data_IF_247735266838
#
_entry.id   IF_247735266838
#
_cell.length_a   1.000
_cell.length_b   1.000
_cell.length_c   1.000
_cell.angle_alpha   90.00
_cell.angle_beta   90.00
_cell.angle_gamma   90.00
#
_symmetry.space_group_name_H-M   'P 1'
#
loop_
_entity.id
_entity.type
_entity.pdbx_description
1 polymer ?
#
# COMPACT_ATOMS: atom_id res chain seq x y z
N UNK A 1 -13.67 -11.03 44.22
CA UNK A 1 -12.47 -10.68 43.36
C UNK A 1 -12.70 -11.05 41.96
N UNK A 2 -12.76 -9.96 41.65
CA UNK A 2 -13.09 -9.77 40.07
C UNK A 2 -12.31 -9.50 38.97
N UNK A 3 -11.42 -10.49 38.56
CA UNK A 3 -10.34 -10.44 37.70
C UNK A 3 -10.69 -9.20 36.00
N UNK A 4 -10.37 -8.10 36.37
CA UNK A 4 -10.39 -7.11 35.15
C UNK A 4 -9.35 -7.55 34.40
N UNK A 5 -9.66 -8.18 33.03
CA UNK A 5 -8.63 -8.87 32.11
C UNK A 5 -8.25 -7.37 31.47
N UNK A 6 -7.10 -6.74 31.61
CA UNK A 6 -6.57 -5.64 31.29
C UNK A 6 -6.79 -6.10 29.45
N UNK A 7 -7.15 -5.24 28.21
CA UNK A 7 -7.17 -5.48 27.14
C UNK A 7 -5.82 -4.76 27.06
N UNK A 8 -4.81 -5.36 26.17
CA UNK A 8 -3.39 -4.56 26.01
C UNK A 8 -4.23 -4.06 24.75
N UNK A 9 -4.40 -3.07 24.88
CA UNK A 9 -4.26 -1.91 24.01
C UNK A 9 -2.86 -1.87 23.30
N UNK A 10 -2.64 -2.50 21.98
CA UNK A 10 -1.31 -2.69 20.95
C UNK A 10 -1.34 -0.80 21.23
N UNK A 11 -0.17 -1.00 22.23
CA UNK A 11 0.72 0.65 22.41
C UNK A 11 1.06 1.18 20.52
N UNK A 12 0.11 2.05 20.19
CA UNK A 12 0.54 3.07 18.89
C UNK A 12 1.25 3.54 19.55
N UNK A 13 2.84 2.98 19.17
CA UNK A 13 4.42 3.27 19.68
C UNK A 13 4.23 5.05 18.76
N UNK A 14 4.69 5.75 19.75
CA UNK A 14 4.63 7.35 19.16
C UNK A 14 5.53 7.57 17.59
N UNK A 15 4.86 8.41 17.26
CA UNK A 15 5.56 9.04 15.84
C UNK A 15 6.54 10.09 15.99
N UNK A 16 7.88 10.33 15.80
CA UNK A 16 8.15 9.29 14.53
C UNK A 16 8.36 7.93 15.11
N UNK A 17 8.74 7.06 13.69
CA UNK A 17 9.07 5.54 13.66
C UNK A 17 9.66 5.14 12.36
N UNK A 18 11.11 4.60 12.62
CA UNK A 18 11.94 3.91 11.81
C UNK A 18 11.32 2.80 11.32
N UNK A 19 11.06 2.00 10.16
CA UNK A 19 11.41 0.94 9.30
C UNK A 19 12.20 0.62 8.62
N UNK A 20 12.68 -0.46 8.84
CA UNK A 20 13.98 -1.11 8.02
C UNK A 20 13.31 -1.90 6.81
N UNK A 21 13.81 -1.84 5.65
CA UNK A 21 13.48 -2.75 4.63
C UNK A 21 14.90 -3.18 4.06
N UNK A 22 15.12 -3.72 2.83
CA UNK A 22 15.72 -4.14 1.82
C UNK A 22 16.66 -2.95 1.30
N UNK A 23 16.12 -1.71 1.40
CA UNK A 23 16.82 -0.35 0.73
C UNK A 23 17.42 0.01 2.08
N UNK A 24 17.27 0.48 3.44
CA UNK A 24 17.70 1.15 4.31
C UNK A 24 16.78 1.03 5.76
N UNK A 25 16.66 1.75 6.42
CA UNK A 25 15.93 2.63 7.07
C UNK A 25 15.32 3.74 6.60
N UNK A 26 13.76 3.91 7.36
CA UNK A 26 13.42 4.60 6.90
C UNK A 26 12.60 5.20 7.92
N UNK A 27 12.46 6.29 7.61
CA UNK A 27 11.47 7.13 8.92
C UNK A 27 10.06 7.56 8.18
N UNK A 28 9.03 7.27 9.09
CA UNK A 28 8.01 8.04 8.90
C UNK A 28 7.46 8.83 10.43
N UNK A 29 7.54 10.17 9.46
CA UNK A 29 7.02 11.02 10.64
C UNK A 29 5.96 10.69 11.30
N UNK A 30 5.13 10.68 10.73
CA UNK A 30 3.74 10.19 11.29
C UNK A 30 3.05 9.06 10.82
N UNK A 31 1.32 8.68 11.47
CA UNK A 31 0.76 7.79 10.79
C UNK A 31 0.49 7.84 9.74
N UNK A 32 0.80 7.49 8.47
CA UNK A 32 0.58 7.01 6.96
C UNK A 32 -1.29 7.20 7.10
N UNK A 33 -1.60 8.36 6.59
CA UNK A 33 -3.32 8.49 6.34
C UNK A 33 -3.68 8.30 4.70
N UNK A 34 -2.55 8.53 4.33
CA UNK A 34 -2.94 8.29 2.33
C UNK A 34 -1.76 7.52 1.92
N UNK A 35 -2.27 6.37 2.05
CA UNK A 35 -0.76 4.80 1.37
C UNK A 35 -1.63 4.68 -0.15
N UNK A 36 -0.81 4.90 -1.13
CA UNK A 36 -0.55 4.38 -2.09
C UNK A 36 0.65 2.99 -2.24
N UNK A 37 -0.48 1.77 -2.97
CA UNK A 37 0.67 0.77 -3.23
C UNK A 37 0.63 0.71 -4.66
N UNK A 38 1.94 0.41 -5.33
CA UNK A 38 2.27 -0.03 -6.78
C UNK A 38 1.99 -1.28 -6.77
N UNK A 39 1.82 -2.32 -5.97
CA UNK A 39 1.66 -3.64 -5.95
C UNK A 39 0.31 -3.56 -5.86
N UNK A 40 -0.20 -4.51 -6.79
CA UNK A 40 -1.94 -5.13 -6.49
C UNK A 40 -2.09 -6.30 -5.46
N UNK A 41 -0.79 -6.90 -5.47
CA UNK A 41 -1.04 -7.73 -4.43
C UNK A 41 -0.63 -7.61 -3.19
N UNK A 42 0.46 -6.48 -2.67
CA UNK A 42 0.25 -6.21 -1.53
C UNK A 42 -0.92 -5.26 -0.88
N UNK A 43 -2.15 -4.66 -1.95
CA UNK A 43 -2.88 -4.05 -2.03
C UNK A 43 -3.97 -5.33 -1.00
N UNK A 44 -4.55 -6.06 -1.49
CA UNK A 44 -4.93 -7.17 -0.70
C UNK A 44 -4.94 -7.26 0.82
N UNK A 45 -3.70 -7.15 1.04
CA UNK A 45 -3.36 -7.22 2.67
C UNK A 45 -3.25 -6.26 3.46
N UNK A 46 -2.59 -4.93 2.65
CA UNK A 46 -3.59 -4.00 3.49
C UNK A 46 -4.64 -3.19 4.00
N UNK A 47 -5.53 -3.82 2.52
CA UNK A 47 -7.07 -3.69 3.03
C UNK A 47 -7.69 -4.45 4.19
N UNK A 48 -6.98 -6.05 4.15
CA UNK A 48 -7.45 -6.43 5.24
C UNK A 48 -7.07 -6.10 6.69
N UNK A 49 -6.30 -5.29 6.56
CA UNK A 49 -5.79 -5.19 7.94
C UNK A 49 -6.22 -3.45 8.19
N UNK A 50 -7.29 -2.83 7.19
CA UNK A 50 -8.06 -1.62 7.43
C UNK A 50 -7.03 -0.08 6.85
N UNK A 51 -6.05 -0.51 6.57
CA UNK A 51 -5.18 0.35 6.39
C UNK A 51 -5.69 1.41 5.74
N UNK A 52 -5.21 2.53 5.79
CA UNK A 52 -5.68 3.89 4.57
C UNK A 52 -5.53 3.97 3.29
N UNK A 53 -5.39 2.68 2.62
CA UNK A 53 -4.92 2.56 0.94
C UNK A 53 -6.28 3.61 0.44
N UNK A 54 -5.43 4.62 -0.42
CA UNK A 54 -6.31 5.77 -1.39
C UNK A 54 -6.19 4.81 -3.56
N UNK A 55 -5.14 4.29 -3.25
CA UNK A 55 -4.57 3.84 -4.58
C UNK A 55 -3.90 2.66 -4.76
N UNK A 56 -4.25 2.19 -5.74
CA UNK A 56 -3.35 0.58 -5.63
C UNK A 56 -2.79 0.54 -7.73
N UNK A 57 -1.50 0.19 -7.89
CA UNK A 57 -1.67 -0.57 -9.11
C UNK A 57 -3.03 -1.77 -9.42
N UNK A 58 -3.16 -1.75 -10.64
CA UNK A 58 -3.79 -3.05 -11.13
C UNK A 58 -2.81 -3.66 -12.54
N UNK A 59 -3.31 -4.47 -11.85
CA UNK A 59 -2.98 -6.40 -13.41
C UNK A 59 -4.41 -5.48 -14.32
N UNK A 60 -4.28 -6.38 -16.10
CA UNK A 60 -5.14 -6.33 -16.62
C UNK A 60 -6.52 -6.90 -16.35
N UNK A 61 -7.36 -5.88 -16.64
CA UNK A 61 -8.65 -5.92 -16.09
C UNK A 61 -9.46 -7.13 -17.23
N UNK A 62 -10.41 -7.20 -16.19
CA UNK A 62 -11.31 -9.29 -16.82
C UNK A 62 -10.58 -10.10 -16.85
N UNK A 63 -9.54 -10.22 -16.72
CA UNK A 63 -8.31 -11.69 -16.89
C UNK A 63 -8.87 -12.56 -15.77
N UNK A 64 -8.53 -13.92 -15.57
CA UNK A 64 -8.72 -15.20 -14.86
C UNK A 64 -8.49 -14.76 -12.92
N UNK A 65 -8.02 -13.85 -12.68
CA UNK A 65 -7.99 -13.14 -11.38
C UNK A 65 -8.16 -11.68 -10.49
N UNK A 66 -8.45 -10.63 -12.18
CA UNK A 66 -8.83 -9.74 -11.83
C UNK A 66 -10.18 -9.48 -12.15
N UNK A 67 -10.85 -7.89 -11.95
CA UNK A 67 -11.91 -7.56 -12.22
C UNK A 67 -12.38 -6.68 -13.60
N UNK A 68 -12.71 -6.52 -12.99
CA UNK A 68 -13.09 -4.83 -14.39
C UNK A 68 -12.43 -3.79 -14.51
N UNK A 69 -11.73 -3.16 -12.92
CA UNK A 69 -10.71 -2.58 -12.72
C UNK A 69 -9.32 -3.24 -12.66
N UNK A 70 -9.04 -4.41 -12.95
CA UNK A 70 -8.19 -4.87 -12.57
C UNK A 70 -7.51 -5.66 -11.07
N UNK A 71 -8.07 -5.06 -10.15
CA UNK A 71 -7.77 -5.31 -8.61
C UNK A 71 -8.12 -7.05 -8.83
N UNK A 72 -7.83 -7.45 -7.81
CA UNK A 72 -7.78 -8.87 -7.73
C UNK A 72 -9.31 -9.27 -7.44
N UNK A 73 -9.51 -10.05 -7.14
CA UNK A 73 -11.49 -10.87 -7.83
C UNK A 73 -11.43 -10.87 -5.25
N UNK A 74 -10.89 -11.19 -5.01
CA UNK A 74 -10.85 -11.87 -3.36
C UNK A 74 -11.34 -10.65 -2.54
N UNK A 75 -10.52 -9.13 -2.94
CA UNK A 75 -10.58 -8.06 -2.23
C UNK A 75 -11.19 -7.18 -3.52
N UNK A 76 -11.73 -7.26 -4.84
CA UNK A 76 -12.48 -6.40 -5.29
C UNK A 76 -13.73 -5.28 -4.67
N UNK A 77 -14.41 -6.33 -3.98
CA UNK A 77 -15.92 -5.55 -3.51
C UNK A 77 -15.66 -5.02 -2.04
N UNK A 78 -13.97 -5.08 -1.56
CA UNK A 78 -13.54 -3.96 -0.45
C UNK A 78 -12.98 -2.83 -1.38
N UNK A 79 -11.89 -2.93 -2.02
CA UNK A 79 -11.65 -1.71 -2.79
C UNK A 79 -12.99 -0.81 -3.52
N UNK A 80 -14.51 -1.54 -3.58
CA UNK A 80 -15.19 -0.55 -4.69
C UNK A 80 -15.95 -0.05 -3.55
N UNK A 81 -15.97 -0.51 -2.71
CA UNK A 81 -16.88 -0.14 -1.54
C UNK A 81 -15.72 0.99 -0.66
N UNK A 82 -14.90 0.96 -0.48
CA UNK A 82 -13.64 1.98 -0.22
C UNK A 82 -13.27 2.84 -1.12
N UNK A 83 -13.94 2.89 -2.47
CA UNK A 83 -13.95 4.00 -3.84
C UNK A 83 -12.23 4.01 -3.92
N UNK A 84 -11.62 2.71 -3.95
CA UNK A 84 -9.97 2.66 -3.90
C UNK A 84 -9.48 2.91 -5.82
N UNK A 85 -9.01 4.08 -5.61
CA UNK A 85 -8.57 4.36 -6.90
C UNK A 85 -7.74 3.68 -7.71
N UNK A 86 -7.89 3.54 -9.38
CA UNK A 86 -6.60 2.55 -10.07
C UNK A 86 -5.25 3.17 -10.53
N UNK A 87 -4.27 3.59 -10.19
CA UNK A 87 -3.04 4.23 -10.46
C UNK A 87 -3.09 3.63 -11.99
N UNK A 88 -3.22 2.71 -12.61
CA UNK A 88 -2.01 2.21 -13.81
C UNK A 88 -2.89 0.63 -14.27
N UNK A 89 -2.62 0.24 -15.60
CA UNK A 89 -2.65 -1.08 -15.79
C UNK A 89 -1.22 -1.94 -16.23
N UNK A 90 -0.84 -2.52 -15.08
CA UNK A 90 0.39 -3.33 -15.74
C UNK A 90 1.33 -2.24 -15.75
N UNK A 91 1.88 -1.15 -16.26
CA UNK A 91 2.90 -0.78 -16.48
C UNK A 91 3.39 0.49 -14.97
N UNK A 92 4.21 0.57 -14.31
CA UNK A 92 3.61 1.80 -13.41
C UNK A 92 4.54 2.89 -13.78
N UNK A 93 3.53 4.12 -13.07
CA UNK A 93 3.77 5.23 -13.42
C UNK A 93 4.34 5.83 -12.07
N UNK A 94 5.38 6.97 -12.08
CA UNK A 94 5.59 7.83 -10.87
C UNK A 94 4.54 8.64 -11.23
N UNK A 95 3.94 9.46 -11.94
CA UNK A 95 3.13 10.64 -12.01
C UNK A 95 1.78 10.16 -11.84
N UNK A 96 1.23 8.90 -12.09
CA UNK A 96 0.08 8.69 -11.48
C UNK A 96 0.22 8.77 -9.75
N UNK A 97 1.30 7.97 -9.56
CA UNK A 97 1.29 8.04 -8.25
C UNK A 97 1.18 9.39 -7.34
N UNK A 98 2.51 10.52 -7.93
CA UNK A 98 2.43 11.76 -7.59
C UNK A 98 0.84 12.50 -7.80
N UNK A 99 -0.05 12.23 -8.24
CA UNK A 99 -1.44 12.78 -8.51
C UNK A 99 -2.07 12.57 -7.49
N UNK A 100 -1.68 11.29 -6.92
CA UNK A 100 -3.21 10.54 -5.36
C UNK A 100 -2.13 11.73 -4.32
N UNK A 101 -1.51 12.75 -4.21
CA UNK A 101 -0.99 12.77 -3.05
C UNK A 101 -0.38 11.78 -1.93
N UNK A 102 0.42 10.86 -2.32
CA UNK A 102 0.41 9.52 -0.78
C UNK A 102 1.38 10.41 -0.15
N UNK A 103 1.20 9.97 1.60
CA UNK A 103 2.34 10.07 2.51
C UNK A 103 3.42 9.07 2.91
N UNK A 104 2.61 7.64 2.06
CA UNK A 104 3.22 6.79 2.65
C UNK A 104 3.41 5.88 0.87
N UNK A 105 4.28 5.19 0.17
CA UNK A 105 4.60 4.34 -0.87
C UNK A 105 4.68 3.16 -0.72
N UNK A 106 4.41 2.12 -0.94
CA UNK A 106 4.35 0.54 -1.34
C UNK A 106 4.89 0.19 -2.18
N UNK A 107 5.85 -0.67 -2.30
CA UNK A 107 6.24 -1.29 -3.21
C UNK A 107 6.59 -2.90 -3.17
N UNK A 108 6.37 -3.60 -4.21
CA UNK A 108 7.01 -4.97 -4.02
C UNK A 108 8.65 -5.20 -4.66
N UNK A 109 9.34 -5.85 -4.28
CA UNK A 109 10.10 -6.27 -4.45
C UNK A 109 10.12 -7.22 -5.38
N UNK A 110 9.82 -8.21 -5.66
CA UNK A 110 9.67 -8.82 -6.75
C UNK A 110 7.96 -9.11 -7.35
N UNK A 111 8.18 -9.66 -8.17
CA UNK A 111 6.39 -10.33 -9.16
C UNK A 111 6.10 -9.38 -10.54
N UNK A 112 5.46 -9.57 -10.93
CA UNK A 112 4.99 -8.82 -12.50
C UNK A 112 4.31 -7.41 -11.92
N UNK A 113 4.18 -7.08 -10.62
CA UNK A 113 3.71 -5.84 -10.27
C UNK A 113 4.48 -5.14 -9.75
N UNK A 114 5.64 -5.51 -9.49
CA UNK A 114 6.62 -4.74 -8.91
C UNK A 114 6.74 -3.45 -9.70
N UNK A 115 7.04 -1.96 -8.68
CA UNK A 115 7.35 -1.38 -9.46
C UNK A 115 8.50 -0.29 -8.69
N UNK A 116 9.68 -1.53 -8.56
CA UNK A 116 11.19 -1.47 -8.22
C UNK A 116 12.15 -0.50 -9.10
N UNK A 117 11.70 -0.48 -10.43
CA UNK A 117 12.64 0.69 -11.28
C UNK A 117 12.53 1.83 -10.84
N UNK A 118 11.11 2.13 -10.56
CA UNK A 118 10.52 3.35 -10.00
C UNK A 118 11.24 4.00 -8.72
N UNK A 119 11.85 3.45 -7.94
CA UNK A 119 12.09 3.56 -6.77
C UNK A 119 12.85 4.91 -6.59
N UNK A 120 13.55 5.25 -7.32
CA UNK A 120 14.07 6.09 -6.93
C UNK A 120 13.18 7.72 -7.43
N UNK A 121 12.67 7.53 -8.48
CA UNK A 121 11.45 8.52 -8.32
C UNK A 121 10.55 8.27 -7.37
N UNK A 122 9.85 7.42 -7.04
CA UNK A 122 8.81 7.26 -5.74
C UNK A 122 9.50 7.79 -4.68
N UNK A 123 10.59 7.60 -4.31
CA UNK A 123 11.45 8.06 -2.84
C UNK A 123 11.20 9.72 -3.30
N UNK A 124 11.47 10.43 -3.93
CA UNK A 124 11.17 11.99 -3.69
C UNK A 124 9.84 12.60 -3.96
N UNK A 125 8.74 11.58 -4.54
CA UNK A 125 6.73 11.85 -3.61
C UNK A 125 6.59 11.44 -2.38
N UNK A 126 7.25 10.66 -1.55
CA UNK A 126 6.84 10.34 -0.44
C UNK A 126 7.94 9.25 0.03
N UNK A 127 8.13 9.16 1.49
CA UNK A 127 8.58 7.74 2.25
C UNK A 127 8.13 6.81 1.59
N UNK A 128 9.07 5.65 0.93
CA UNK A 128 8.66 4.74 -0.04
C UNK A 128 9.38 3.06 0.62
N UNK A 129 8.75 2.54 1.09
CA UNK A 129 9.03 0.98 1.42
C UNK A 129 9.09 0.13 0.23
N UNK A 130 9.77 -0.95 0.41
CA UNK A 130 9.90 -2.31 -0.26
C UNK A 130 10.10 -3.33 0.17
N UNK A 131 9.16 -4.29 0.18
CA UNK A 131 8.37 -5.32 0.72
C UNK A 131 8.28 -6.98 0.04
N UNK A 132 8.38 -8.02 0.48
CA UNK A 132 8.48 -8.76 -0.27
C UNK A 132 8.10 -9.79 0.41
#
# INVERSE_FOLDING_TARGET
MLLLLGITSAQAADWPRQVTDSYGTHTLPSQPLRIVSTSVTLTGSLLAIDAPVVASGATTPNNRVADSQGFLRQWSEVAKARKLARLYIGEPSAEAVAAQMPDLILVSATGGDSALPLYDQLKTIAPTLVIN
#
